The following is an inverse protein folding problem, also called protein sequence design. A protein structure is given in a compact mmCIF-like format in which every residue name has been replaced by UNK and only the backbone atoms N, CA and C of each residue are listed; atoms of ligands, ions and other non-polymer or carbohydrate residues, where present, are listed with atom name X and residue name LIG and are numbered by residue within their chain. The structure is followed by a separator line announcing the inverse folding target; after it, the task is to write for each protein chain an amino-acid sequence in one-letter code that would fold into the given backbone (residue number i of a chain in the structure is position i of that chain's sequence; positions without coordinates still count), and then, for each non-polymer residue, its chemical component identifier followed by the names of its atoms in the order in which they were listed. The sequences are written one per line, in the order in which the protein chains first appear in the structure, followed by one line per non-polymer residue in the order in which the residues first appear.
data_IF_069237919132
#
_entry.id   IF_069237919132
#
_cell.length_a   1.000
_cell.length_b   1.000
_cell.length_c   1.000
_cell.angle_alpha   90.00
_cell.angle_beta   90.00
_cell.angle_gamma   90.00
#
_symmetry.space_group_name_H-M   'P 1'
#
loop_
_entity.id
_entity.type
_entity.pdbx_description
1 polymer ?
#
# COMPACT_ATOMS: atom_id res chain seq x y z
N UNK A 1 -3.17 -14.55 -26.36
CA UNK A 1 -2.04 -13.26 -25.97
C UNK A 1 -1.58 -14.34 -24.92
N UNK A 2 -0.78 -15.07 -24.31
CA UNK A 2 -0.85 -15.89 -23.10
C UNK A 2 -0.03 -15.49 -21.69
N UNK A 3 -0.89 -14.97 -21.11
CA UNK A 3 -0.02 -13.76 -19.93
C UNK A 3 -0.48 -15.30 -19.17
N UNK A 4 0.90 -15.72 -18.36
CA UNK A 4 0.59 -16.36 -16.99
C UNK A 4 0.79 -15.63 -15.76
N UNK A 5 0.17 -16.07 -14.66
CA UNK A 5 0.23 -15.48 -13.55
C UNK A 5 0.57 -16.19 -12.39
N UNK A 6 1.79 -16.21 -11.67
CA UNK A 6 1.62 -16.90 -10.67
C UNK A 6 2.38 -15.68 -9.25
N UNK A 7 1.75 -16.40 -7.71
CA UNK A 7 2.64 -16.40 -7.00
C UNK A 7 3.22 -16.97 -6.13
N UNK A 8 3.93 -15.97 -5.43
CA UNK A 8 5.35 -16.60 -5.08
C UNK A 8 5.41 -16.12 -3.55
N UNK A 9 5.80 -16.94 -2.30
CA UNK A 9 6.31 -16.71 -1.39
C UNK A 9 7.70 -15.98 -1.20
N UNK A 10 8.49 -15.67 -0.19
CA UNK A 10 10.01 -15.24 0.20
C UNK A 10 11.00 -16.00 -0.36
N UNK A 11 10.66 -17.36 -0.88
CA UNK A 11 11.66 -17.87 -1.08
C UNK A 11 11.21 -19.13 -2.10
N UNK A 12 10.17 -17.85 -2.98
CA UNK A 12 10.38 -18.33 -4.02
C UNK A 12 8.99 -19.63 -4.90
N UNK A 13 8.70 -20.15 -4.03
CA UNK A 13 7.57 -21.27 -3.82
C UNK A 13 6.34 -20.96 -4.46
N UNK A 14 6.01 -21.58 -5.18
CA UNK A 14 4.58 -20.98 -6.22
C UNK A 14 3.48 -21.64 -4.39
N UNK A 15 2.58 -20.26 -4.44
CA UNK A 15 1.63 -20.09 -3.65
C UNK A 15 0.42 -21.17 -3.92
N UNK A 16 -0.72 -21.67 -3.25
CA UNK A 16 -1.65 -22.24 -3.69
C UNK A 16 -2.82 -21.21 -3.93
N UNK A 17 -3.64 -21.43 -4.44
CA UNK A 17 -4.88 -20.21 -4.29
C UNK A 17 -5.45 -19.53 -3.06
N UNK A 18 -5.83 -18.76 -3.10
CA UNK A 18 -5.80 -17.52 -2.20
C UNK A 18 -4.46 -17.40 -0.46
N UNK A 19 -3.54 -18.22 -1.16
CA UNK A 19 -2.22 -17.75 -0.86
C UNK A 19 -1.45 -16.45 -0.89
N UNK A 20 -1.22 -15.55 -0.14
CA UNK A 20 -0.72 -14.09 -0.32
C UNK A 20 0.91 -14.37 -0.85
N UNK A 21 1.27 -13.88 -1.59
CA UNK A 21 2.61 -14.01 -1.92
C UNK A 21 2.72 -12.34 -3.28
N UNK A 22 3.91 -12.57 -3.66
CA UNK A 22 4.42 -11.87 -4.83
C UNK A 22 3.80 -12.28 -5.93
N UNK A 23 3.41 -10.87 -6.51
CA UNK A 23 2.81 -11.22 -8.15
C UNK A 23 3.75 -11.42 -9.36
N UNK A 24 4.25 -12.69 -9.69
CA UNK A 24 5.06 -12.28 -10.87
C UNK A 24 4.17 -13.00 -12.47
N UNK A 25 4.41 -12.20 -13.15
CA UNK A 25 3.83 -12.46 -14.44
C UNK A 25 5.05 -12.70 -15.60
N UNK A 26 4.62 -13.88 -17.01
CA UNK A 26 5.44 -13.96 -17.65
C UNK A 26 4.18 -13.80 -18.88
N UNK A 27 4.82 -13.55 -20.21
CA UNK A 27 4.15 -13.52 -21.44
C UNK A 27 5.07 -12.62 -22.08
N UNK A 28 4.57 -12.80 -23.67
CA UNK A 28 5.18 -11.91 -24.44
C UNK A 28 4.56 -10.52 -24.72
N UNK A 29 3.79 -9.62 -23.90
CA UNK A 29 3.25 -8.72 -23.69
C UNK A 29 4.04 -8.30 -22.95
N UNK A 30 4.92 -8.19 -21.76
CA UNK A 30 5.84 -8.07 -20.74
C UNK A 30 7.14 -7.42 -21.35
N UNK A 31 7.49 -6.19 -20.94
CA UNK A 31 8.63 -5.91 -21.25
C UNK A 31 9.78 -6.50 -20.82
N UNK A 32 10.74 -6.44 -22.16
CA UNK A 32 11.84 -7.52 -21.67
C UNK A 32 13.11 -7.07 -20.71
N UNK A 33 13.09 -5.72 -20.72
CA UNK A 33 14.30 -4.65 -19.63
C UNK A 33 13.54 -3.51 -19.85
N UNK A 34 14.96 -3.02 -19.31
CA UNK A 34 14.96 -1.19 -19.17
C UNK A 34 16.24 -0.62 -19.91
N UNK A 35 16.26 0.01 -20.49
CA UNK A 35 17.34 0.85 -21.10
C UNK A 35 17.67 1.91 -20.04
N UNK A 36 18.90 1.92 -19.26
CA UNK A 36 19.55 3.14 -18.47
C UNK A 36 20.50 3.89 -19.29
N UNK A 37 21.51 4.72 -18.56
CA UNK A 37 22.74 4.74 -18.71
C UNK A 37 23.62 4.04 -17.95
N UNK A 38 23.63 2.88 -17.38
CA UNK A 38 24.65 1.99 -17.19
C UNK A 38 24.14 1.07 -18.68
N UNK A 39 23.32 0.93 -19.24
CA UNK A 39 23.07 0.00 -20.48
C UNK A 39 21.78 -1.15 -20.29
N UNK A 40 21.53 -1.45 -20.69
CA UNK A 40 20.21 -2.80 -20.38
C UNK A 40 20.18 -3.88 -19.34
N UNK A 41 19.15 -3.41 -17.94
CA UNK A 41 18.82 -3.81 -17.47
C UNK A 41 17.12 -5.21 -17.84
N UNK A 42 17.53 -6.29 -17.68
CA UNK A 42 16.66 -7.10 -17.51
C UNK A 42 15.47 -7.04 -16.80
N UNK A 43 14.31 -7.24 -17.25
CA UNK A 43 13.02 -7.10 -16.19
C UNK A 43 12.82 -8.15 -15.95
N UNK A 44 13.07 -9.66 -16.46
CA UNK A 44 12.51 -10.77 -16.55
C UNK A 44 13.52 -11.61 -15.90
N UNK A 45 13.44 -12.82 -15.29
CA UNK A 45 14.31 -13.70 -14.52
C UNK A 45 14.72 -14.62 -15.66
N UNK A 46 15.12 -15.43 -15.60
CA UNK A 46 16.01 -16.58 -16.69
C UNK A 46 15.19 -17.84 -16.74
N UNK A 47 13.82 -17.48 -16.51
CA UNK A 47 12.28 -18.42 -16.70
C UNK A 47 11.58 -17.66 -17.97
N UNK A 48 11.81 -16.33 -17.37
CA UNK A 48 10.68 -14.94 -18.41
C UNK A 48 9.69 -14.69 -17.44
N UNK A 49 9.98 -15.03 -16.26
CA UNK A 49 8.74 -13.93 -15.18
C UNK A 49 9.33 -12.73 -14.54
N UNK A 50 8.56 -12.10 -14.70
CA UNK A 50 8.88 -10.38 -14.54
C UNK A 50 8.33 -10.59 -13.33
N UNK A 51 8.72 -9.85 -12.09
CA UNK A 51 8.15 -9.60 -10.80
C UNK A 51 7.65 -8.34 -11.03
N UNK A 52 6.39 -8.31 -10.79
CA UNK A 52 5.55 -6.97 -10.75
C UNK A 52 5.98 -6.11 -9.43
N UNK A 53 6.50 -6.40 -8.15
CA UNK A 53 6.59 -5.85 -6.94
C UNK A 53 5.13 -5.35 -5.80
N UNK A 54 4.40 -5.94 -6.51
CA UNK A 54 2.83 -5.88 -6.30
C UNK A 54 2.79 -7.46 -5.44
N UNK A 55 2.11 -7.33 -4.00
CA UNK A 55 1.48 -8.66 -3.17
C UNK A 55 0.52 -9.09 -3.71
N UNK A 56 0.01 -10.19 -3.54
CA UNK A 56 -1.54 -10.49 -4.01
C UNK A 56 -1.90 -11.73 -3.78
N UNK A 57 -2.85 -12.64 -4.08
CA UNK A 57 -3.34 -13.99 -4.37
C UNK A 57 -3.88 -14.28 -5.69
N UNK A 58 -3.74 -15.64 -6.24
CA UNK A 58 -4.76 -15.95 -7.21
C UNK A 58 -5.94 -16.45 -6.37
N UNK A 59 -7.40 -16.01 -7.22
CA UNK A 59 -8.54 -16.86 -6.39
C UNK A 59 -8.94 -18.36 -7.65
N UNK A 60 -9.78 -19.13 -6.77
CA UNK A 60 -9.58 -20.44 -6.99
C UNK A 60 -9.74 -20.59 -8.51
N UNK A 61 -10.50 -19.41 -9.24
CA UNK A 61 -11.14 -19.79 -10.51
C UNK A 61 -9.83 -18.96 -11.13
N UNK A 62 -8.73 -18.38 -11.20
CA UNK A 62 -7.47 -18.00 -11.69
C UNK A 62 -7.42 -16.14 -11.97
N UNK A 63 -8.04 -15.68 -11.04
CA UNK A 63 -8.33 -14.19 -11.30
C UNK A 63 -7.16 -13.67 -9.78
N UNK A 64 -6.54 -12.18 -10.46
CA UNK A 64 -5.34 -11.62 -9.72
C UNK A 64 -6.02 -11.08 -9.19
N UNK A 65 -5.45 -11.13 -7.74
CA UNK A 65 -6.39 -10.34 -6.73
C UNK A 65 -5.09 -9.25 -6.40
N UNK A 66 -5.41 -7.86 -6.87
CA UNK A 66 -3.79 -7.27 -5.62
C UNK A 66 -4.24 -6.63 -4.81
N UNK A 67 -3.61 -6.88 -3.02
CA UNK A 67 -3.51 -6.51 -1.89
C UNK A 67 -2.89 -5.04 -1.60
N UNK A 68 -1.39 -5.03 -2.35
CA UNK A 68 -0.77 -4.03 -1.78
C UNK A 68 0.86 -4.04 -2.83
N UNK A 69 1.73 -3.17 -2.65
CA UNK A 69 2.91 -3.02 -2.94
C UNK A 69 3.91 -3.68 -1.78
N UNK A 70 4.96 -4.85 -1.94
CA UNK A 70 5.67 -5.12 -1.19
C UNK A 70 6.52 -4.37 -0.27
N UNK A 71 7.13 -3.05 -1.13
CA UNK A 71 7.24 -2.19 -0.31
C UNK A 71 6.63 -1.09 0.47
N UNK A 72 5.29 -0.84 0.25
CA UNK A 72 4.37 -0.36 1.39
C UNK A 72 4.16 -1.33 2.41
N UNK A 73 3.84 -2.08 2.48
CA UNK A 73 3.56 -3.15 3.43
C UNK A 73 4.07 -3.06 4.72
N UNK A 74 3.67 -2.82 6.04
CA UNK A 74 4.25 -2.24 7.28
C UNK A 74 3.91 -4.06 7.80
N UNK A 75 5.31 -3.94 8.60
CA UNK A 75 5.41 -4.99 8.86
C UNK A 75 5.83 -4.94 10.68
N UNK A 76 4.24 -5.26 11.41
CA UNK A 76 4.67 -4.92 13.40
C UNK A 76 4.25 -6.09 13.83
N UNK A 77 5.10 -6.61 14.87
CA UNK A 77 4.87 -7.64 15.34
C UNK A 77 4.80 -8.94 14.87
N UNK A 78 5.52 -9.45 13.60
CA UNK A 78 5.54 -10.35 12.63
C UNK A 78 4.05 -10.59 11.78
N UNK A 79 3.47 -9.44 12.03
CA UNK A 79 2.31 -9.29 11.18
C UNK A 79 2.01 -8.25 9.62
N UNK A 80 1.80 -8.98 8.49
CA UNK A 80 2.10 -8.11 7.41
C UNK A 80 0.60 -6.94 7.51
N UNK A 81 0.76 -5.74 7.73
CA UNK A 81 -0.24 -4.86 7.55
C UNK A 81 -0.11 -4.03 6.13
N UNK A 82 -1.50 -3.89 5.45
CA UNK A 82 -1.75 -3.30 4.49
C UNK A 82 -1.83 -1.91 4.32
N UNK A 83 -1.64 -0.99 4.00
CA UNK A 83 -1.80 0.58 4.04
C UNK A 83 -3.29 0.64 3.40
N UNK A 84 -3.77 0.05 2.37
CA UNK A 84 -4.97 -0.05 2.10
C UNK A 84 -6.03 -0.27 2.57
N UNK A 85 -5.80 -1.20 4.01
CA UNK A 85 -6.93 -1.54 4.85
C UNK A 85 -6.91 -0.50 5.85
N UNK A 86 -5.99 0.42 6.52
CA UNK A 86 -5.98 1.33 7.32
C UNK A 86 -6.75 2.43 6.01
N UNK A 87 -6.05 2.38 5.22
CA UNK A 87 -6.95 4.26 4.14
C UNK A 87 -8.61 3.94 4.22
N UNK A 88 -8.62 2.42 4.29
CA UNK A 88 -10.29 2.13 3.85
C UNK A 88 -11.05 2.44 5.56
N UNK A 89 -10.32 2.11 6.40
CA UNK A 89 -10.67 2.45 7.58
C UNK A 89 -11.14 3.79 8.17
N UNK A 90 -9.85 4.49 7.43
CA UNK A 90 -9.80 5.73 8.01
C UNK A 90 -10.95 6.52 7.42
N UNK A 91 -10.89 6.22 5.71
CA UNK A 91 -12.01 6.90 4.92
C UNK A 91 -13.60 6.84 5.38
N UNK A 92 -13.71 5.88 6.48
CA UNK A 92 -15.42 5.52 6.36
C UNK A 92 -15.52 6.63 7.86
N UNK A 93 -14.31 7.25 8.60
CA UNK A 93 -14.91 8.10 9.11
C UNK A 93 -15.41 9.63 9.02
N UNK A 94 -16.86 10.13 9.87
CA UNK A 94 -17.41 10.77 8.79
C UNK A 94 -16.52 11.99 9.08
N UNK A 95 -16.43 13.26 8.28
CA UNK A 95 -15.24 14.20 7.94
C UNK A 95 -14.30 14.37 6.97
N UNK A 96 -14.26 12.92 7.09
CA UNK A 96 -12.47 12.66 6.40
C UNK A 96 -13.07 12.41 4.69
N UNK A 97 -12.65 13.06 3.81
CA UNK A 97 -12.66 13.34 2.14
C UNK A 97 -12.89 12.08 1.83
N UNK A 98 -13.29 11.56 0.60
CA UNK A 98 -13.46 10.43 0.01
C UNK A 98 -12.43 10.71 -0.66
N UNK A 99 -11.67 9.01 -0.92
CA UNK A 99 -10.37 8.74 -1.25
C UNK A 99 -9.37 9.66 -0.81
N UNK A 100 -9.24 10.56 0.15
CA UNK A 100 -8.26 11.51 0.55
C UNK A 100 -7.72 11.09 2.25
N UNK A 101 -7.74 9.65 2.18
CA UNK A 101 -6.36 9.09 3.68
C UNK A 101 -5.63 8.36 2.44
N UNK A 102 -4.56 8.40 3.75
CA UNK A 102 -3.10 7.69 3.31
C UNK A 102 -2.09 7.26 4.37
N UNK A 103 -2.30 5.57 4.45
CA UNK A 103 -1.41 5.49 5.56
C UNK A 103 0.07 5.02 4.75
N UNK A 104 1.03 6.00 5.88
CA UNK A 104 2.49 6.11 5.71
C UNK A 104 3.55 4.91 6.52
N UNK A 105 4.21 4.49 5.63
CA UNK A 105 5.14 3.76 6.96
C UNK A 105 6.11 4.67 7.34
N UNK A 106 6.48 4.06 8.66
CA UNK A 106 7.55 4.43 9.36
C UNK A 106 8.76 3.91 9.69
N UNK A 107 9.98 4.38 10.03
CA UNK A 107 10.91 3.88 10.32
C UNK A 107 11.28 2.34 9.74
N UNK A 108 10.98 2.15 8.44
CA UNK A 108 11.30 1.20 7.27
C UNK A 108 12.45 0.58 7.79
N UNK A 109 12.95 -0.54 7.97
CA UNK A 109 14.06 -1.28 8.12
C UNK A 109 14.51 -1.26 9.54
N UNK A 110 13.77 -0.88 10.28
CA UNK A 110 13.87 -0.91 11.93
C UNK A 110 13.13 -2.04 12.45
N UNK A 111 13.96 -2.12 13.22
CA UNK A 111 13.63 -3.66 14.61
C UNK A 111 12.06 -3.20 14.98
N UNK A 112 11.70 -2.09 14.80
CA UNK A 112 10.10 -1.58 15.39
C UNK A 112 9.76 -0.63 14.63
N UNK A 113 8.77 -1.16 13.30
CA UNK A 113 8.52 -0.39 12.37
C UNK A 113 7.17 0.14 12.52
N UNK A 114 6.46 1.35 12.48
CA UNK A 114 5.73 1.97 12.84
C UNK A 114 4.64 2.55 11.42
N UNK A 115 3.72 3.30 11.93
CA UNK A 115 3.26 3.99 10.73
C UNK A 115 1.88 4.98 11.14
N UNK A 116 1.61 6.11 10.15
CA UNK A 116 1.13 7.09 10.32
C UNK A 116 -0.64 7.05 9.83
N UNK A 117 -0.97 7.78 9.89
CA UNK A 117 -1.97 8.45 8.67
C UNK A 117 -2.43 9.71 8.81
N UNK A 118 -2.45 9.86 7.25
CA UNK A 118 -3.24 11.61 7.09
C UNK A 118 -4.52 11.42 6.21
N UNK A 119 -4.98 12.41 6.84
CA UNK A 119 -6.03 12.51 6.27
C UNK A 119 -6.53 13.75 5.83
N UNK A 120 -7.43 13.84 4.99
CA UNK A 120 -7.90 15.56 4.79
C UNK A 120 -9.80 15.79 4.88
N UNK A 121 -9.78 16.98 5.20
CA UNK A 121 -11.00 17.27 5.76
C UNK A 121 -11.43 18.76 5.57
N UNK A 122 -13.11 19.22 5.18
CA UNK A 122 -13.24 20.29 5.01
C UNK A 122 -12.69 21.02 6.32
N UNK A 123 -12.74 20.13 7.09
CA UNK A 123 -13.01 20.76 8.53
C UNK A 123 -11.78 21.14 9.55
N UNK A 124 -10.52 21.15 8.84
CA UNK A 124 -9.45 21.47 9.18
C UNK A 124 -8.94 22.33 9.84
N UNK A 125 -9.46 23.59 10.09
CA UNK A 125 -9.06 24.51 10.40
C UNK A 125 -9.76 24.76 12.08
N UNK A 126 -11.24 23.87 12.28
CA UNK A 126 -11.58 23.77 13.53
C UNK A 126 -11.07 22.81 14.05
N UNK A 127 -10.24 23.04 15.75
CA UNK A 127 -9.47 22.43 15.88
C UNK A 127 -10.21 21.09 17.22
N UNK A 128 -11.65 21.41 17.30
CA UNK A 128 -12.43 20.56 17.98
C UNK A 128 -12.30 19.46 16.71
N UNK A 129 -13.23 19.60 15.58
CA UNK A 129 -13.44 19.04 15.04
C UNK A 129 -11.86 18.07 14.28
N UNK A 130 -10.67 18.65 14.34
CA UNK A 130 -9.67 17.78 14.11
C UNK A 130 -9.34 16.66 15.20
N UNK A 131 -9.60 17.43 16.50
CA UNK A 131 -9.61 16.52 17.44
C UNK A 131 -10.13 15.27 17.18
N UNK A 132 -11.64 15.71 16.46
CA UNK A 132 -12.31 14.33 16.74
C UNK A 132 -12.25 13.46 15.70
N UNK A 133 -11.77 14.05 14.47
CA UNK A 133 -11.36 12.83 12.93
C UNK A 133 -10.25 12.19 14.12
N UNK A 134 -8.80 13.04 14.30
CA UNK A 134 -8.07 12.21 14.90
C UNK A 134 -8.34 11.18 15.83
N UNK A 135 -9.37 11.19 16.76
CA UNK A 135 -9.81 10.18 17.93
C UNK A 135 -10.15 9.22 16.82
N UNK A 136 -11.30 9.52 16.25
CA UNK A 136 -12.00 8.33 15.34
C UNK A 136 -11.16 7.79 14.63
N UNK A 137 -10.03 8.57 13.50
CA UNK A 137 -9.24 7.50 12.27
C UNK A 137 -8.75 6.69 13.47
N UNK A 138 -7.54 6.73 14.56
CA UNK A 138 -7.19 6.34 15.47
C UNK A 138 -8.19 4.83 15.30
N UNK A 139 -9.14 4.73 16.07
CA UNK A 139 -10.08 4.17 16.68
C UNK A 139 -10.35 3.12 15.34
N UNK A 140 -11.03 3.72 14.20
CA UNK A 140 -11.41 2.61 13.73
C UNK A 140 -10.17 2.10 12.55
N UNK A 141 -9.37 2.51 12.78
CA UNK A 141 -7.65 1.83 12.44
C UNK A 141 -6.99 0.77 13.48
N UNK A 142 -7.69 0.69 14.48
CA UNK A 142 -7.47 -0.12 15.87
C UNK A 142 -8.03 -1.44 15.49
N UNK A 143 -9.41 -1.00 15.16
CA UNK A 143 -10.40 -2.12 15.08
C UNK A 143 -10.28 -2.72 14.10
N UNK A 144 -9.76 -2.14 12.60
CA UNK A 144 -9.78 -2.70 11.40
C UNK A 144 -8.20 -3.86 11.41
N UNK A 145 -6.94 -3.41 11.92
CA UNK A 145 -5.84 -3.90 11.66
C UNK A 145 -4.98 -4.33 13.18
N UNK A 146 -5.56 -4.08 14.12
CA UNK A 146 -5.63 -4.51 15.92
C UNK A 146 -4.10 -3.78 16.45
N UNK A 147 -3.74 -2.89 15.53
CA UNK A 147 -2.39 -2.01 15.61
C UNK A 147 -2.77 -0.10 15.83
N UNK A 148 -2.20 0.40 16.75
CA UNK A 148 -2.48 1.84 16.61
C UNK A 148 -1.39 2.41 16.03
N UNK A 149 -2.04 3.76 14.92
CA UNK A 149 -1.32 4.45 14.39
C UNK A 149 -0.45 5.63 15.56
N UNK A 150 1.02 5.67 15.14
CA UNK A 150 1.99 6.47 15.83
C UNK A 150 1.37 8.37 16.05
N UNK A 151 0.66 8.22 14.65
CA UNK A 151 0.32 9.86 14.35
C UNK A 151 -0.93 9.32 13.62
N UNK A 152 -2.09 10.62 13.69
CA UNK A 152 -2.95 10.79 13.06
C UNK A 152 -3.14 12.00 12.69
N UNK A 153 -3.32 12.82 11.09
CA UNK A 153 -3.20 14.35 11.12
C UNK A 153 -4.07 14.54 10.06
N UNK A 154 -4.68 15.43 10.09
CA UNK A 154 -5.78 16.21 9.82
C UNK A 154 -5.04 17.05 8.74
N UNK A 155 -5.36 17.11 7.58
CA UNK A 155 -5.01 18.26 6.26
C UNK A 155 -6.22 18.87 5.59
N UNK A 156 -5.67 20.03 4.92
CA UNK A 156 -6.54 20.42 3.85
C UNK A 156 -6.96 20.67 3.09
N UNK A 157 -7.84 20.57 2.34
CA UNK A 157 -8.26 19.57 1.04
C UNK A 157 -6.94 20.06 -0.22
N UNK A 158 -6.61 18.59 -0.93
CA UNK A 158 -5.30 18.96 -1.98
C UNK A 158 -4.22 18.70 -1.38
N UNK A 159 -4.26 18.68 -0.47
CA UNK A 159 -2.54 18.66 0.26
C UNK A 159 -2.23 16.95 0.74
N UNK A 160 -2.78 15.81 0.25
CA UNK A 160 -2.10 14.54 0.05
C UNK A 160 -1.60 14.62 -1.38
N UNK A 161 -0.82 13.98 -1.77
CA UNK A 161 -0.17 13.71 -3.29
C UNK A 161 -0.39 12.73 -3.89
N UNK A 162 -1.58 12.84 -4.92
CA UNK A 162 -1.68 12.25 -5.60
C UNK A 162 -0.95 12.28 -7.30
N UNK A 163 -1.00 11.01 -7.93
CA UNK A 163 -0.99 10.75 -9.31
C UNK A 163 -1.97 11.59 -10.37
N UNK A 164 -1.56 11.93 -11.40
CA UNK A 164 -2.93 12.35 -12.18
C UNK A 164 -3.76 11.31 -12.62
N UNK A 165 -3.78 10.25 -12.70
CA UNK A 165 -4.80 9.02 -12.40
C UNK A 165 -5.42 8.67 -11.03
N UNK A 166 -5.53 10.18 -10.04
CA UNK A 166 -5.15 10.05 -8.56
C UNK A 166 -5.39 9.28 -7.93
N UNK A 167 -4.31 8.26 -8.09
CA UNK A 167 -3.47 7.14 -6.95
C UNK A 167 -2.84 7.84 -5.91
N UNK A 168 -2.92 7.87 -4.88
CA UNK A 168 -1.99 8.04 -3.44
C UNK A 168 -0.53 8.26 -4.32
N UNK A 169 0.07 8.83 -3.80
CA UNK A 169 1.86 9.07 -3.68
C UNK A 169 2.44 8.70 -2.26
N UNK A 170 2.55 7.27 -1.81
CA UNK A 170 2.81 7.11 -0.39
C UNK A 170 3.89 7.26 0.53
N UNK A 171 5.14 7.24 -0.98
CA UNK A 171 6.23 7.49 0.02
C UNK A 171 6.81 9.31 -0.35
N UNK A 172 5.67 10.01 -0.92
CA UNK A 172 5.85 11.71 -1.01
C UNK A 172 5.12 12.28 0.10
N UNK A 173 4.09 11.14 1.29
CA UNK A 173 3.37 11.77 2.32
C UNK A 173 4.26 11.25 3.45
N UNK A 174 5.01 11.14 3.57
CA UNK A 174 6.06 10.83 4.66
C UNK A 174 6.36 12.16 5.37
N UNK A 175 6.47 13.17 4.41
CA UNK A 175 6.67 14.55 5.49
C UNK A 175 5.60 14.98 6.09
N UNK A 176 4.32 14.39 5.30
CA UNK A 176 2.91 15.28 5.88
C UNK A 176 2.54 15.11 7.45
N UNK A 177 3.45 13.88 7.97
CA UNK A 177 3.16 12.49 9.19
C UNK A 177 4.55 13.09 9.83
N UNK A 178 5.64 13.44 9.62
CA UNK A 178 6.62 13.40 10.32
C UNK A 178 6.87 15.35 11.31
#
# INVERSE_FOLDING_TARGET
TDLEARVVDENGNVMPARGVGVIELRGESLTPGYITMGGFIPAQDEHGWYDTGDLGYLTDEGHVVVCSRVKDVIIMAGRNIYPTDIERAAGRVEGVRPGCAVAVRLDAGHSRESFAVAVESNAFEDPAEVRRIEHQVAHEVVKEVDVRPRNVVVLGPGTIPKTPSGKLRRSNSVTLVT
#
